data_IF_230330647105
#
_entry.id   IF_230330647105
#
_cell.length_a   1.000
_cell.length_b   1.000
_cell.length_c   1.000
_cell.angle_alpha   90.00
_cell.angle_beta   90.00
_cell.angle_gamma   90.00
#
_symmetry.space_group_name_H-M   'P 1'
#
loop_
_entity.id
_entity.type
_entity.pdbx_description
1 polymer ?
#
# COMPACT_ATOMS: atom_id res chain seq x y z
N UNK A 1 3.13 10.13 42.31
CA UNK A 1 2.08 11.82 42.93
C UNK A 1 3.26 12.73 42.67
N UNK A 2 2.33 14.03 41.95
CA UNK A 2 0.68 14.43 42.04
C UNK A 2 0.30 14.53 40.22
N UNK A 3 -0.32 14.56 39.50
CA UNK A 3 -0.89 15.55 38.78
C UNK A 3 -1.50 16.94 39.28
N UNK A 4 -1.70 17.72 38.08
CA UNK A 4 -1.81 19.08 38.51
C UNK A 4 -1.14 20.09 37.75
N UNK A 5 -0.63 20.81 36.76
CA UNK A 5 -0.86 22.46 36.12
C UNK A 5 -1.13 22.05 34.98
N UNK A 6 -2.61 21.31 34.43
CA UNK A 6 -3.51 21.91 33.13
C UNK A 6 -4.33 22.88 33.61
N UNK A 7 -4.09 24.26 33.79
CA UNK A 7 -4.80 24.80 33.58
C UNK A 7 -4.00 26.21 33.34
N UNK A 8 -3.67 26.75 31.97
CA UNK A 8 -3.11 28.27 32.23
C UNK A 8 -2.87 28.44 30.70
N UNK A 9 -3.46 28.20 29.59
CA UNK A 9 -3.22 28.45 28.26
C UNK A 9 -4.82 28.47 27.35
N UNK A 10 -5.62 28.40 28.15
CA UNK A 10 -7.06 28.19 27.44
C UNK A 10 -7.80 29.54 27.70
N UNK A 11 -7.61 30.83 27.36
CA UNK A 11 -8.03 32.76 27.47
C UNK A 11 -7.82 33.38 26.52
N UNK A 12 -7.19 32.71 25.40
CA UNK A 12 -7.18 33.83 24.58
C UNK A 12 -7.40 33.90 22.78
N UNK A 13 -8.70 33.38 22.97
CA UNK A 13 -9.53 33.18 21.56
C UNK A 13 -11.07 33.48 21.45
N UNK A 14 -11.01 34.35 22.41
CA UNK A 14 -12.92 34.49 22.43
C UNK A 14 -13.29 36.39 22.59
N UNK A 15 -12.67 36.67 21.10
CA UNK A 15 -13.61 37.85 20.65
C UNK A 15 -13.37 37.53 19.37
N UNK A 16 -14.34 37.94 18.19
CA UNK A 16 -14.19 38.66 17.18
C UNK A 16 -15.52 37.89 16.25
N UNK A 17 -16.78 38.38 16.98
CA UNK A 17 -18.28 38.25 15.86
C UNK A 17 -18.73 39.28 16.12
N UNK A 18 -19.29 40.21 14.65
CA UNK A 18 -20.30 41.27 14.21
C UNK A 18 -19.37 42.21 14.08
N UNK A 19 -19.94 42.87 12.75
CA UNK A 19 -21.22 43.08 12.22
C UNK A 19 -20.94 43.40 10.75
N UNK A 20 -21.87 43.12 9.54
CA UNK A 20 -22.50 43.56 8.91
C UNK A 20 -23.03 43.09 7.68
N UNK A 21 -24.30 42.70 7.67
CA UNK A 21 -25.52 42.57 6.74
C UNK A 21 -25.52 43.74 6.34
N UNK A 22 -25.34 43.75 4.41
CA UNK A 22 -25.97 44.98 4.28
C UNK A 22 -26.85 44.63 2.74
N UNK A 23 -27.83 44.11 2.92
CA UNK A 23 -28.69 43.90 1.89
C UNK A 23 -29.14 45.08 0.65
N UNK A 24 -29.06 44.61 -0.73
CA UNK A 24 -29.87 44.59 -1.89
C UNK A 24 -29.87 44.95 -2.94
N UNK A 25 -30.42 43.91 -3.98
CA UNK A 25 -31.06 44.58 -5.26
C UNK A 25 -29.77 43.53 -6.35
N UNK A 26 -30.87 42.78 -7.13
CA UNK A 26 -30.90 41.79 -8.09
C UNK A 26 -30.44 42.60 -9.64
N UNK A 27 -30.07 42.52 -10.94
CA UNK A 27 -30.07 43.06 -11.74
C UNK A 27 -29.10 42.24 -13.01
N UNK A 28 -29.11 40.94 -13.42
CA UNK A 28 -28.66 40.30 -14.42
C UNK A 28 -27.54 41.30 -15.41
N UNK A 29 -26.21 39.80 -15.82
CA UNK A 29 -25.86 39.40 -16.80
C UNK A 29 -24.65 39.10 -17.22
N UNK A 30 -24.98 37.75 -17.95
CA UNK A 30 -23.51 37.46 -18.67
C UNK A 30 -21.78 37.52 -18.34
N UNK A 31 -21.19 36.33 -17.94
CA UNK A 31 -19.87 36.20 -18.85
C UNK A 31 -18.40 36.04 -17.65
N UNK A 32 -18.07 34.02 -18.22
CA UNK A 32 -16.68 34.04 -17.46
C UNK A 32 -16.23 34.66 -16.69
N UNK A 33 -15.45 34.20 -15.51
CA UNK A 33 -13.97 33.93 -15.53
C UNK A 33 -13.88 32.55 -14.03
N UNK A 34 -13.07 31.33 -14.42
CA UNK A 34 -11.84 30.81 -14.06
C UNK A 34 -12.26 30.31 -12.41
N UNK A 35 -12.21 28.99 -11.81
CA UNK A 35 -12.58 28.37 -10.73
C UNK A 35 -11.11 27.96 -10.67
N UNK A 36 -10.17 28.22 -9.73
CA UNK A 36 -8.85 27.80 -10.03
C UNK A 36 -8.94 26.50 -9.40
N UNK A 37 -8.80 25.40 -10.39
CA UNK A 37 -8.64 23.95 -9.86
C UNK A 37 -7.21 23.85 -9.71
N UNK A 38 -6.61 23.65 -8.58
CA UNK A 38 -5.21 23.25 -8.47
C UNK A 38 -5.54 21.61 -8.92
N UNK A 39 -5.15 21.13 -9.88
CA UNK A 39 -5.00 19.98 -10.32
C UNK A 39 -3.44 19.22 -10.06
N UNK A 40 -3.43 18.50 -8.85
CA UNK A 40 -2.17 18.27 -8.72
C UNK A 40 -2.25 17.06 -9.93
N UNK A 41 -1.50 17.34 -10.98
CA UNK A 41 -0.69 16.19 -11.92
C UNK A 41 0.11 15.47 -10.96
N UNK A 42 -0.62 14.28 -10.84
CA UNK A 42 0.01 13.19 -10.69
C UNK A 42 0.58 12.44 -11.82
N UNK A 43 2.38 12.89 -11.57
CA UNK A 43 2.72 12.63 -12.98
C UNK A 43 2.69 11.04 -13.01
N UNK A 44 2.17 9.94 -13.53
CA UNK A 44 2.68 8.42 -13.55
C UNK A 44 3.92 8.53 -13.71
N UNK A 45 4.97 7.90 -12.79
CA UNK A 45 5.76 7.26 -13.11
C UNK A 45 6.20 6.10 -13.88
N UNK A 46 6.63 6.44 -15.39
CA UNK A 46 6.47 4.61 -16.10
C UNK A 46 7.13 3.74 -14.53
N UNK A 47 6.84 3.08 -14.09
CA UNK A 47 7.48 2.55 -13.31
C UNK A 47 7.26 0.93 -14.57
N UNK A 48 7.83 0.09 -14.08
CA UNK A 48 8.02 -1.06 -14.94
C UNK A 48 7.39 -2.04 -13.93
N UNK A 49 6.85 -2.85 -14.20
CA UNK A 49 5.78 -3.84 -13.49
C UNK A 49 6.96 -5.08 -13.37
N UNK A 50 7.17 -5.57 -12.55
CA UNK A 50 7.83 -6.68 -12.76
C UNK A 50 6.73 -8.06 -13.28
N UNK A 51 7.12 -8.30 -13.95
CA UNK A 51 6.33 -10.07 -14.42
C UNK A 51 6.54 -11.17 -14.01
N UNK A 52 6.23 -12.16 -13.26
CA UNK A 52 6.47 -13.43 -13.25
C UNK A 52 5.31 -14.60 -13.00
N UNK A 53 5.92 -16.11 -13.60
CA UNK A 53 4.93 -16.74 -12.82
C UNK A 53 5.19 -17.75 -11.20
N UNK A 54 3.96 -18.28 -10.68
CA UNK A 54 3.95 -18.86 -9.37
C UNK A 54 5.28 -20.23 -9.68
N UNK A 55 5.49 -20.48 -11.05
CA UNK A 55 6.51 -21.24 -11.40
C UNK A 55 7.57 -21.11 -12.02
N UNK A 56 8.04 -19.58 -11.78
CA UNK A 56 9.29 -18.61 -11.81
C UNK A 56 10.40 -19.23 -10.15
N UNK A 57 10.46 -20.17 -9.98
CA UNK A 57 11.27 -20.47 -8.87
C UNK A 57 13.09 -19.56 -8.86
N UNK A 58 13.12 -18.78 -7.74
CA UNK A 58 14.36 -17.99 -7.50
C UNK A 58 14.43 -16.74 -8.38
N UNK A 59 13.03 -16.59 -8.66
CA UNK A 59 12.95 -15.15 -9.45
C UNK A 59 13.41 -14.02 -8.34
N UNK A 60 14.50 -13.31 -8.64
CA UNK A 60 14.76 -12.04 -7.70
C UNK A 60 14.01 -10.95 -8.20
N UNK A 61 12.79 -10.47 -6.45
CA UNK A 61 12.37 -9.50 -6.95
C UNK A 61 12.93 -8.11 -6.65
N UNK A 62 13.66 -8.06 -5.49
CA UNK A 62 14.70 -6.76 -5.70
C UNK A 62 16.01 -7.48 -5.20
N UNK A 63 17.02 -6.84 -5.49
CA UNK A 63 18.43 -6.80 -4.95
C UNK A 63 19.38 -5.81 -5.49
N UNK A 64 19.25 -4.94 -4.39
CA UNK A 64 20.13 -3.52 -4.24
C UNK A 64 20.18 -3.08 -2.85
N UNK A 65 21.38 -2.35 -2.67
CA UNK A 65 21.77 -2.03 -1.19
C UNK A 65 22.04 -2.84 -0.14
N UNK A 66 22.11 -3.95 -0.52
CA UNK A 66 22.69 -5.17 0.69
C UNK A 66 20.88 -5.58 0.73
N UNK A 67 19.89 -5.23 0.69
CA UNK A 67 19.03 -6.22 0.79
C UNK A 67 18.55 -6.67 -0.68
N UNK A 68 18.00 -8.48 -0.29
CA UNK A 68 17.37 -8.93 -1.56
C UNK A 68 16.09 -10.06 -1.21
N UNK A 69 15.65 -9.97 -2.05
CA UNK A 69 14.23 -10.61 -2.11
C UNK A 69 14.05 -11.33 -3.16
N UNK A 70 13.69 -12.47 -2.96
CA UNK A 70 13.74 -13.85 -3.99
C UNK A 70 12.35 -14.23 -3.84
N UNK A 71 11.81 -15.07 -4.92
CA UNK A 71 10.31 -16.00 -5.03
C UNK A 71 11.16 -16.83 -4.62
N UNK A 72 9.92 -18.13 -3.91
CA UNK A 72 10.41 -19.42 -3.02
C UNK A 72 9.18 -20.10 -4.01
N UNK A 73 8.23 -19.82 -4.11
CA UNK A 73 7.28 -20.20 -4.54
C UNK A 73 6.13 -20.10 -4.51
N UNK A 74 5.05 -20.87 -4.45
CA UNK A 74 3.61 -20.26 -4.16
C UNK A 74 2.31 -21.94 -3.13
N UNK A 75 2.48 -21.69 -2.13
CA UNK A 75 2.28 -22.65 -1.11
C UNK A 75 0.54 -22.50 -0.51
N UNK A 76 0.02 -23.46 -1.18
CA UNK A 76 -1.81 -23.83 -0.82
C UNK A 76 -1.76 -23.76 0.31
N UNK A 77 -2.77 -23.42 1.35
CA UNK A 77 -2.98 -23.85 2.56
C UNK A 77 -4.75 -23.58 2.53
N UNK A 78 -5.25 -24.00 3.65
CA UNK A 78 -6.20 -24.13 3.85
C UNK A 78 -7.11 -22.82 4.55
N UNK A 79 -6.81 -22.12 4.98
CA UNK A 79 -6.96 -20.54 4.86
C UNK A 79 -6.23 -19.61 3.98
N UNK A 80 -5.07 -19.57 3.93
CA UNK A 80 -4.49 -18.68 3.50
C UNK A 80 -3.55 -19.33 1.87
N UNK A 81 -3.47 -18.76 0.69
CA UNK A 81 -2.18 -19.21 0.44
C UNK A 81 -1.15 -18.48 0.15
N UNK A 82 0.16 -18.50 0.29
CA UNK A 82 1.40 -17.96 0.79
C UNK A 82 2.36 -17.56 -0.91
N UNK A 83 2.67 -16.64 -0.88
CA UNK A 83 3.71 -16.09 -2.08
C UNK A 83 4.98 -16.06 -1.08
N UNK A 84 5.77 -17.37 -1.06
CA UNK A 84 6.93 -17.57 -0.12
C UNK A 84 7.87 -16.73 -0.84
N UNK A 85 8.42 -16.03 0.17
CA UNK A 85 9.96 -14.60 -0.43
C UNK A 85 10.98 -15.27 0.05
N UNK A 86 12.17 -15.44 -0.19
CA UNK A 86 13.36 -15.51 1.06
C UNK A 86 13.70 -13.80 0.91
N UNK A 87 13.97 -13.53 2.19
CA UNK A 87 14.79 -12.46 2.71
C UNK A 87 16.56 -12.43 2.92
N UNK A 88 16.97 -11.50 1.94
CA UNK A 88 18.65 -11.40 3.00
C UNK A 88 18.47 -10.14 3.12
N UNK A 89 19.25 -9.82 3.93
CA UNK A 89 19.96 -8.14 4.55
C UNK A 89 21.05 -8.18 4.91
N UNK A 90 21.56 -7.94 4.35
CA UNK A 90 23.67 -8.00 4.31
C UNK A 90 23.55 -6.19 5.17
N UNK A 91 22.59 -5.55 5.51
CA UNK A 91 22.91 -3.78 5.93
C UNK A 91 22.78 -4.14 7.50
N UNK A 92 23.14 -2.96 8.34
CA UNK A 92 22.77 -2.47 9.50
C UNK A 92 21.45 -1.77 9.83
N UNK A 93 20.63 -2.17 8.97
CA UNK A 93 19.40 -1.39 9.17
C UNK A 93 18.08 -2.48 9.22
N UNK A 94 17.19 -2.29 9.81
CA UNK A 94 15.70 -3.17 9.67
C UNK A 94 15.23 -2.73 8.86
N UNK A 95 14.07 -3.11 8.50
CA UNK A 95 13.26 -3.00 6.96
C UNK A 95 11.75 -3.77 7.21
N UNK A 96 10.61 -3.17 6.83
CA UNK A 96 9.34 -3.16 6.71
C UNK A 96 9.33 -3.59 5.32
N UNK A 97 8.73 -4.42 5.15
CA UNK A 97 8.27 -4.86 3.76
C UNK A 97 6.88 -5.41 3.63
N UNK A 98 5.67 -4.45 3.19
CA UNK A 98 4.39 -4.24 2.95
C UNK A 98 4.22 -4.54 1.54
N UNK A 99 2.63 -5.19 1.39
CA UNK A 99 2.28 -5.13 0.04
C UNK A 99 0.78 -3.86 -0.13
N UNK A 100 0.65 -2.93 -1.21
CA UNK A 100 -0.14 -2.08 -1.36
C UNK A 100 -0.98 -2.43 -2.50
N UNK A 101 -2.11 -1.98 -2.84
CA UNK A 101 -3.26 -1.62 -4.03
C UNK A 101 -3.33 -3.66 -4.48
N UNK A 102 -3.34 -4.44 -3.55
CA UNK A 102 -3.72 -5.51 -4.03
C UNK A 102 -4.77 -5.49 -4.77
N UNK A 103 -4.86 -6.75 -5.45
CA UNK A 103 -5.68 -6.95 -6.77
C UNK A 103 -5.43 -8.54 -6.62
N UNK A 104 -6.48 -9.46 -7.17
CA UNK A 104 -6.69 -10.57 -7.59
C UNK A 104 -7.91 -10.78 -8.94
N UNK A 105 -7.22 -11.53 -9.97
CA UNK A 105 -7.97 -11.81 -11.10
C UNK A 105 -8.34 -10.12 -11.59
N UNK A 106 -7.68 -9.45 -11.36
CA UNK A 106 -7.92 -7.65 -12.14
C UNK A 106 -9.29 -7.00 -11.25
N UNK A 107 -9.52 -8.04 -9.97
CA UNK A 107 -10.74 -7.27 -8.81
C UNK A 107 -9.64 -6.71 -7.72
N UNK A 108 -9.38 -5.40 -7.63
CA UNK A 108 -8.90 -4.46 -7.03
C UNK A 108 -9.17 -4.74 -5.00
N UNK A 109 -8.03 -4.65 -3.93
CA UNK A 109 -8.74 -4.62 -2.75
C UNK A 109 -9.77 -3.38 -2.47
N UNK A 110 -10.62 -3.61 -1.26
CA UNK A 110 -11.55 -2.83 -1.12
C UNK A 110 -12.44 -2.86 0.17
N UNK A 111 -13.31 -2.42 0.85
CA UNK A 111 -13.57 -2.76 2.41
C UNK A 111 -14.13 -4.08 2.30
N UNK A 112 -14.89 -4.60 1.16
CA UNK A 112 -15.43 -5.65 0.84
C UNK A 112 -14.43 -7.13 0.77
N UNK A 113 -13.31 -6.36 0.26
CA UNK A 113 -12.32 -8.07 -0.06
C UNK A 113 -10.91 -7.45 0.37
N UNK A 114 -10.13 -7.99 1.40
CA UNK A 114 -8.80 -7.84 1.49
C UNK A 114 -8.12 -9.49 1.56
N UNK A 115 -7.91 -9.64 -0.07
CA UNK A 115 -7.06 -10.22 -0.63
C UNK A 115 -5.62 -10.45 -0.44
N UNK A 116 -4.82 -9.26 -0.33
CA UNK A 116 -3.52 -10.12 0.25
C UNK A 116 -3.13 -9.32 1.62
N UNK A 117 -3.05 -9.63 2.74
CA UNK A 117 -2.65 -9.66 3.91
C UNK A 117 -1.05 -9.51 3.49
N UNK A 118 0.01 -9.11 3.78
CA UNK A 118 1.71 -8.75 4.06
C UNK A 118 1.79 -7.16 4.75
N UNK A 119 2.90 -7.45 5.69
CA UNK A 119 3.67 -7.20 6.67
C UNK A 119 4.88 -7.68 7.26
N UNK A 120 6.06 -8.18 6.82
CA UNK A 120 7.21 -8.39 7.23
C UNK A 120 8.51 -7.39 7.69
N UNK A 121 8.84 -7.70 8.70
CA UNK A 121 10.44 -7.48 9.43
C UNK A 121 11.54 -8.12 8.58
N UNK A 122 12.63 -7.43 7.82
CA UNK A 122 13.71 -8.00 7.42
C UNK A 122 14.72 -7.40 8.42
N UNK A 123 14.80 -7.83 9.31
CA UNK A 123 16.15 -7.62 10.65
C UNK A 123 17.51 -7.67 9.94
N UNK A 124 18.18 -6.43 10.36
CA UNK A 124 19.14 -5.95 10.03
C UNK A 124 20.99 -7.65 9.81
N UNK A 125 21.42 -7.67 9.31
CA UNK A 125 22.27 -8.87 9.14
C UNK A 125 21.65 -9.83 9.39
N UNK A 126 20.28 -10.35 8.75
CA UNK A 126 19.81 -11.71 9.15
C UNK A 126 19.49 -12.46 6.97
N UNK A 127 19.11 -13.64 7.55
CA UNK A 127 17.88 -14.32 6.07
C UNK A 127 17.10 -15.10 7.04
N UNK A 128 16.16 -14.75 6.33
CA UNK A 128 14.81 -15.39 6.38
C UNK A 128 13.88 -15.73 5.30
N UNK A 129 12.51 -15.99 5.87
CA UNK A 129 11.69 -16.02 4.87
C UNK A 129 9.83 -15.84 5.40
N UNK A 130 9.25 -15.73 4.39
CA UNK A 130 8.04 -14.74 4.80
C UNK A 130 7.11 -14.95 3.61
N UNK A 131 5.92 -13.94 3.49
CA UNK A 131 5.91 -13.55 2.29
C UNK A 131 4.57 -13.19 2.00
N UNK A 132 3.24 -12.86 1.15
CA UNK A 132 2.49 -12.15 0.94
C UNK A 132 1.66 -13.43 1.63
N UNK A 133 0.09 -13.21 2.63
CA UNK A 133 -1.13 -13.80 2.32
C UNK A 133 -2.58 -13.63 1.40
N UNK A 134 -2.45 -14.64 0.62
CA UNK A 134 -3.75 -14.71 -0.03
C UNK A 134 -5.11 -15.31 0.51
N UNK A 135 -5.53 -14.21 1.38
CA UNK A 135 -7.13 -14.68 1.65
C UNK A 135 -8.09 -15.78 1.14
N UNK A 136 -8.25 -16.38 1.50
CA UNK A 136 -9.30 -17.53 0.76
C UNK A 136 -10.31 -17.16 1.04
N UNK A 137 -11.52 -16.62 2.42
CA UNK A 137 -12.60 -15.82 2.68
C UNK A 137 -12.69 -14.81 1.94
N UNK A 138 -11.56 -14.34 1.45
CA UNK A 138 -12.03 -12.85 0.75
C UNK A 138 -11.94 -12.93 -0.57
N UNK A 139 -11.25 -14.54 -1.42
CA UNK A 139 -11.78 -15.17 -2.35
C UNK A 139 -13.00 -15.50 -2.71
N UNK A 140 -13.78 -16.51 -1.61
CA UNK A 140 -14.53 -16.88 -1.90
C UNK A 140 -16.07 -15.48 -1.70
N UNK A 141 -15.67 -14.58 -0.95
CA UNK A 141 -16.84 -13.49 -0.77
C UNK A 141 -16.79 -12.93 -1.79
N UNK A 142 -15.60 -12.84 -3.06
CA UNK A 142 -15.52 -12.13 -3.93
C UNK A 142 -15.94 -13.07 -5.61
N UNK A 143 -16.76 -14.00 -5.39
CA UNK A 143 -16.79 -15.55 -6.00
C UNK A 143 -15.90 -15.57 -7.39
N UNK A 144 -14.38 -15.70 -6.46
CA UNK A 144 -13.50 -16.24 -7.13
C UNK A 144 -12.99 -17.60 -6.90
N UNK A 145 -13.47 -18.47 -7.54
CA UNK A 145 -13.16 -20.10 -7.65
C UNK A 145 -11.35 -20.52 -7.91
N UNK A 146 -11.05 -19.49 -8.93
CA UNK A 146 -10.01 -20.03 -9.30
C UNK A 146 -9.59 -18.85 -9.38
N UNK A 147 -7.76 -18.67 -9.42
CA UNK A 147 -6.90 -17.73 -8.72
C UNK A 147 -5.90 -18.09 -10.01
N UNK A 148 -6.35 -16.63 -11.61
CA UNK A 148 -5.56 -16.22 -12.33
C UNK A 148 -4.45 -15.64 -12.07
N UNK A 149 -4.73 -14.73 -11.56
CA UNK A 149 -3.33 -13.06 -11.66
C UNK A 149 -3.43 -12.42 -10.15
N UNK A 150 -2.18 -12.35 -9.77
CA UNK A 150 -1.97 -11.80 -8.57
C UNK A 150 -1.45 -10.32 -8.27
N UNK A 151 -1.97 -9.25 -8.66
CA UNK A 151 -1.07 -7.67 -8.10
C UNK A 151 -0.26 -7.00 -7.12
N UNK A 152 0.21 -6.57 -6.84
CA UNK A 152 0.29 -5.45 -5.66
C UNK A 152 1.55 -4.78 -5.93
N UNK A 153 1.70 -3.75 -5.01
CA UNK A 153 2.57 -3.14 -5.42
C UNK A 153 3.52 -3.28 -3.59
N UNK A 154 4.94 -3.95 -4.19
CA UNK A 154 5.58 -4.27 -2.76
C UNK A 154 6.80 -2.70 -2.37
N UNK A 155 5.89 -2.76 -1.33
CA UNK A 155 7.20 -1.55 -0.51
C UNK A 155 7.89 -1.82 0.45
N UNK A 156 9.58 -1.31 0.07
CA UNK A 156 10.07 -1.49 1.28
C UNK A 156 10.36 -0.04 2.01
N UNK A 157 10.60 -0.18 3.25
CA UNK A 157 10.07 1.00 3.92
C UNK A 157 10.84 0.92 5.40
N UNK A 158 12.00 1.88 5.70
CA UNK A 158 12.88 2.24 6.88
C UNK A 158 12.25 3.12 7.77
N UNK A 159 12.62 2.82 8.49
CA UNK A 159 11.96 3.73 10.31
C UNK A 159 10.40 3.74 9.95
N UNK A 160 9.57 2.55 9.45
CA UNK A 160 8.04 3.37 9.52
C UNK A 160 7.75 3.76 8.21
N UNK A 161 8.36 4.98 7.92
CA UNK A 161 8.16 5.74 7.46
C UNK A 161 8.93 6.62 6.18
N UNK A 162 9.96 5.79 5.52
CA UNK A 162 10.76 6.41 4.82
C UNK A 162 10.59 5.21 3.31
N UNK A 163 9.74 5.54 2.41
CA UNK A 163 9.73 4.48 1.67
C UNK A 163 11.46 4.66 0.65
N UNK A 164 12.03 3.28 0.86
CA UNK A 164 12.61 3.55 -0.19
C UNK A 164 12.68 2.81 -1.35
N UNK A 165 12.31 1.65 -1.59
CA UNK A 165 11.57 1.57 -3.18
C UNK A 165 10.09 0.52 -3.15
N UNK A 166 9.68 1.23 -4.57
CA UNK A 166 8.07 0.47 -4.54
C UNK A 166 8.42 -0.43 -5.63
N UNK A 167 8.01 -1.43 -5.73
CA UNK A 167 8.02 -2.61 -7.13
C UNK A 167 6.59 -3.16 -7.09
N UNK A 168 6.15 -2.93 -8.05
CA UNK A 168 4.61 -2.87 -8.77
C UNK A 168 5.16 -4.45 -9.35
N UNK A 169 4.14 -5.56 -8.69
CA UNK A 169 4.52 -6.78 -9.34
C UNK A 169 3.13 -7.30 -10.07
N UNK A 170 3.15 -8.04 -10.98
CA UNK A 170 1.92 -9.20 -11.39
C UNK A 170 2.89 -10.35 -11.45
N UNK A 171 2.02 -11.31 -11.08
CA UNK A 171 2.21 -12.55 -10.94
C UNK A 171 1.03 -13.63 -11.63
N UNK A 172 1.43 -15.00 -12.69
CA UNK A 172 0.62 -15.78 -13.49
C UNK A 172 0.59 -16.77 -12.46
N UNK A 173 -0.53 -17.31 -11.70
CA UNK A 173 -0.77 -18.54 -11.16
C UNK A 173 -1.07 -19.56 -12.10
N UNK A 174 0.27 -20.69 -12.45
CA UNK A 174 0.29 -21.36 -13.24
C UNK A 174 -1.13 -22.49 -12.78
N UNK A 175 -1.63 -23.07 -13.82
CA UNK A 175 -2.90 -24.06 -14.11
C UNK A 175 -2.47 -25.14 -13.66
N UNK A 176 -2.76 -25.65 -12.54
CA UNK A 176 -2.38 -27.00 -11.80
C UNK A 176 -3.28 -27.84 -12.73
N UNK A 177 -2.53 -28.85 -13.98
CA UNK A 177 -2.73 -29.71 -14.47
C UNK A 177 -3.57 -30.74 -13.63
#
# INVERSE_FOLDING_TARGET
>A
MKKKFLALLLTFFALCLLIACANNSQTDKSTSETKSSSQSKNQAKETNTLEFSTDDLDKVIYDKGGVKISFLGFEEGDYNHTLKFAYENQTDKDYDLQARNGAVNGIDESDDYDFIIYSDSLEANTSSEGGPKISLSALENADISQLETISFTLKIIYDITETIDEIPIQITVANQE
#
